data_IF_033581411371
#
_entry.id   IF_033581411371
#
_cell.length_a   1.000
_cell.length_b   1.000
_cell.length_c   1.000
_cell.angle_alpha   90.00
_cell.angle_beta   90.00
_cell.angle_gamma   90.00
#
_symmetry.space_group_name_H-M   'P 1'
#
loop_
_entity.id
_entity.type
_entity.pdbx_description
1 polymer ?
#
# COMPACT_ATOMS: atom_id res chain seq x y z
N UNK A 1 -8.26 27.95 -50.42
CA UNK A 1 -7.59 27.86 -49.41
C UNK A 1 -7.93 27.69 -48.22
N UNK A 2 -9.24 27.36 -47.80
CA UNK A 2 -10.30 26.50 -46.98
C UNK A 2 -9.68 26.01 -45.42
N UNK A 3 -9.30 26.91 -44.70
CA UNK A 3 -9.12 26.21 -43.19
C UNK A 3 -10.24 25.53 -42.27
N UNK A 4 -9.73 24.08 -42.21
CA UNK A 4 -10.69 23.52 -41.80
C UNK A 4 -10.71 23.64 -40.01
N UNK A 5 -11.79 24.19 -39.81
CA UNK A 5 -12.31 24.16 -38.04
C UNK A 5 -11.93 22.98 -38.02
N UNK A 6 -10.60 22.14 -36.93
CA UNK A 6 -10.77 21.62 -36.29
C UNK A 6 -11.53 21.55 -35.09
N UNK A 7 -12.76 20.53 -35.13
CA UNK A 7 -13.64 20.53 -33.67
C UNK A 7 -13.01 20.70 -32.86
N UNK A 8 -12.53 21.65 -31.88
CA UNK A 8 -12.02 21.59 -30.89
C UNK A 8 -13.05 20.88 -29.98
N UNK A 9 -12.23 19.30 -29.50
CA UNK A 9 -13.78 18.04 -28.86
C UNK A 9 -13.57 18.88 -27.61
N UNK A 10 -14.92 19.19 -26.99
CA UNK A 10 -15.21 19.29 -25.29
C UNK A 10 -14.20 18.25 -24.77
N UNK A 11 -13.63 19.37 -23.69
CA UNK A 11 -12.75 18.73 -23.03
C UNK A 11 -13.87 17.48 -22.00
N UNK A 12 -13.42 16.33 -22.63
CA UNK A 12 -14.41 15.13 -21.84
C UNK A 12 -14.28 15.36 -20.32
N UNK A 13 -15.00 15.59 -19.47
CA UNK A 13 -15.45 15.49 -17.97
C UNK A 13 -14.47 14.70 -17.72
N UNK A 14 -13.53 14.57 -16.72
CA UNK A 14 -12.36 14.10 -16.59
C UNK A 14 -13.11 12.73 -15.55
N UNK A 15 -12.95 12.04 -15.51
CA UNK A 15 -13.22 10.78 -14.18
C UNK A 15 -12.67 10.95 -12.73
N UNK A 16 -13.55 11.02 -11.93
CA UNK A 16 -13.50 11.63 -10.13
C UNK A 16 -12.31 10.58 -10.08
N UNK A 17 -11.17 11.22 -9.38
CA UNK A 17 -10.31 10.29 -8.73
C UNK A 17 -10.56 9.99 -7.16
N UNK A 18 -11.48 10.48 -6.59
CA UNK A 18 -12.30 10.44 -5.58
C UNK A 18 -13.26 8.78 -5.70
N UNK A 19 -13.04 7.93 -6.00
CA UNK A 19 -14.01 6.48 -6.23
C UNK A 19 -14.15 6.31 -4.76
N UNK A 20 -15.13 5.74 -4.29
CA UNK A 20 -15.24 5.14 -3.12
C UNK A 20 -14.39 3.76 -2.68
N UNK A 21 -13.72 3.30 -3.43
CA UNK A 21 -12.63 2.40 -3.23
C UNK A 21 -11.39 2.99 -3.05
N UNK A 22 -10.97 4.63 -3.15
CA UNK A 22 -9.71 5.77 -3.46
C UNK A 22 -10.18 5.61 -1.46
N UNK A 23 -10.90 6.51 -1.56
CA UNK A 23 -11.12 6.91 -0.31
C UNK A 23 -11.35 6.06 0.67
N UNK A 24 -11.77 4.88 0.27
CA UNK A 24 -11.92 3.44 1.86
C UNK A 24 -10.25 3.14 2.01
N UNK A 25 -9.59 2.84 0.84
CA UNK A 25 -7.77 2.95 0.85
C UNK A 25 -7.79 3.81 1.74
N UNK A 26 -7.81 5.07 1.86
CA UNK A 26 -6.89 6.18 2.03
C UNK A 26 -7.12 6.62 3.84
N UNK A 27 -8.80 5.81 4.18
CA UNK A 27 -9.19 5.39 5.78
C UNK A 27 -8.64 4.80 6.19
N UNK A 28 -8.22 3.84 5.88
CA UNK A 28 -7.28 2.01 6.31
C UNK A 28 -6.06 3.13 6.25
N UNK A 29 -5.31 3.63 5.37
CA UNK A 29 -4.13 4.13 5.54
C UNK A 29 -4.05 5.10 6.59
N UNK A 30 -4.52 5.81 6.36
CA UNK A 30 -4.90 7.03 7.67
C UNK A 30 -5.19 6.69 9.02
N UNK A 31 -5.71 5.75 9.15
CA UNK A 31 -5.74 4.76 10.55
C UNK A 31 -4.56 4.13 11.15
N UNK A 32 -4.01 3.09 9.82
CA UNK A 32 -2.65 2.43 9.80
C UNK A 32 -1.42 3.58 10.40
N UNK A 33 -1.32 4.68 9.57
CA UNK A 33 -0.16 5.66 9.96
C UNK A 33 -0.43 6.43 11.16
N UNK A 34 -1.64 7.22 11.51
CA UNK A 34 -2.00 7.58 12.60
C UNK A 34 -1.27 6.78 14.12
N UNK A 35 -1.85 5.42 14.05
CA UNK A 35 -1.33 4.62 15.14
C UNK A 35 0.07 4.33 15.17
N UNK A 36 0.67 4.35 14.26
CA UNK A 36 2.19 4.27 14.18
C UNK A 36 2.94 5.51 14.26
N UNK A 37 2.58 6.75 14.29
CA UNK A 37 2.79 7.98 14.76
C UNK A 37 2.39 8.23 16.18
N UNK A 38 1.44 7.70 16.77
CA UNK A 38 1.10 7.41 17.86
C UNK A 38 2.17 7.02 19.11
N UNK A 39 2.76 5.96 18.32
CA UNK A 39 3.51 4.89 19.20
C UNK A 39 5.16 5.07 19.17
N UNK A 40 5.89 5.64 17.25
CA UNK A 40 6.92 5.70 16.91
C UNK A 40 7.55 5.85 17.94
N UNK A 41 7.34 7.73 18.58
CA UNK A 41 8.47 8.44 19.53
C UNK A 41 7.83 7.63 20.88
N UNK A 42 6.70 6.84 21.27
CA UNK A 42 6.70 6.17 22.89
C UNK A 42 7.03 4.77 23.22
N UNK A 43 7.16 4.11 21.87
CA UNK A 43 8.07 2.38 22.03
C UNK A 43 9.49 2.79 22.36
N UNK A 44 10.26 3.63 21.75
CA UNK A 44 11.72 3.93 22.39
C UNK A 44 11.92 4.41 23.69
N UNK A 45 11.35 5.01 24.57
CA UNK A 45 10.85 5.41 25.59
C UNK A 45 10.71 4.93 26.45
N UNK A 46 9.86 3.85 26.07
CA UNK A 46 8.84 2.72 26.89
C UNK A 46 10.22 2.08 27.35
N UNK A 47 11.06 1.81 26.34
CA UNK A 47 11.85 0.29 26.42
C UNK A 47 12.71 1.15 27.21
N UNK A 48 13.27 2.39 26.98
CA UNK A 48 14.25 3.20 28.33
C UNK A 48 13.65 3.28 29.04
N UNK A 49 12.43 3.39 29.70
CA UNK A 49 12.25 3.12 31.24
C UNK A 49 12.07 1.49 31.77
N UNK A 50 12.08 1.12 30.86
CA UNK A 50 11.82 -0.84 31.39
C UNK A 50 13.15 -1.32 31.14
N UNK A 51 13.81 -0.72 31.20
CA UNK A 51 15.25 -1.54 31.80
C UNK A 51 16.40 -1.86 30.86
N UNK A 52 16.45 -0.92 29.34
CA UNK A 52 16.87 -1.20 28.11
C UNK A 52 17.83 0.06 28.09
N UNK A 53 17.76 0.88 28.73
CA UNK A 53 18.18 2.39 28.75
C UNK A 53 18.40 2.98 26.71
N UNK A 54 19.35 3.64 26.73
CA UNK A 54 19.59 4.02 25.26
C UNK A 54 19.97 2.90 24.44
N UNK A 55 20.24 2.18 25.03
CA UNK A 55 20.30 0.75 23.95
C UNK A 55 19.16 0.00 23.54
N UNK A 56 18.23 0.01 24.60
CA UNK A 56 16.70 -0.49 24.25
C UNK A 56 16.09 0.17 23.04
N UNK A 57 16.06 1.70 23.44
CA UNK A 57 15.43 2.20 22.69
C UNK A 57 16.09 2.87 21.00
N UNK A 58 17.33 2.25 20.80
CA UNK A 58 18.23 1.77 19.41
C UNK A 58 17.49 0.94 18.99
N UNK A 59 17.29 -0.60 19.85
CA UNK A 59 16.71 -1.98 19.68
C UNK A 59 14.94 -1.54 19.04
N UNK A 60 14.87 -1.33 19.78
CA UNK A 60 13.15 -0.86 18.99
C UNK A 60 12.85 0.04 17.77
N UNK A 61 13.35 0.81 17.90
CA UNK A 61 13.78 1.71 16.31
C UNK A 61 14.22 0.35 15.31
N UNK A 62 15.73 -0.46 15.57
CA UNK A 62 16.57 -1.12 14.30
C UNK A 62 15.44 -2.37 14.19
N UNK A 63 14.68 -2.92 15.46
CA UNK A 63 13.99 -3.94 15.18
C UNK A 63 12.70 -3.52 13.77
N UNK A 64 12.06 -2.47 13.97
CA UNK A 64 11.18 -2.14 13.79
C UNK A 64 11.62 -1.69 12.05
N UNK A 65 12.14 -1.33 11.91
CA UNK A 65 13.13 -0.70 10.58
C UNK A 65 13.47 -2.09 10.05
N UNK A 66 14.16 -2.44 10.58
CA UNK A 66 14.89 -3.94 9.63
C UNK A 66 13.35 -4.72 9.53
N UNK A 67 12.32 -4.89 9.95
CA UNK A 67 11.36 -5.47 9.55
C UNK A 67 10.43 -4.85 9.01
N UNK A 68 10.39 -3.66 8.87
CA UNK A 68 9.85 -3.35 7.76
C UNK A 68 10.62 -2.92 6.18
N UNK A 69 11.12 -2.68 6.37
CA UNK A 69 12.58 -3.05 4.91
C UNK A 69 12.23 -4.94 4.49
N UNK A 70 12.48 -5.88 5.49
CA UNK A 70 11.81 -6.93 4.85
C UNK A 70 10.96 -7.55 4.40
N UNK A 71 9.71 -6.89 4.77
CA UNK A 71 8.45 -7.07 4.46
C UNK A 71 7.79 -6.20 2.92
N UNK A 72 8.77 -5.28 2.72
CA UNK A 72 8.87 -4.56 1.42
C UNK A 72 8.80 -4.75 0.14
N UNK A 73 10.17 -6.00 0.14
CA UNK A 73 9.68 -7.14 -1.51
C UNK A 73 8.80 -7.85 -1.16
N UNK A 74 8.18 -8.97 0.21
CA UNK A 74 7.12 -9.55 0.06
C UNK A 74 5.50 -9.04 0.06
N UNK A 75 5.87 -7.64 0.28
CA UNK A 75 4.23 -7.45 -0.21
C UNK A 75 3.80 -6.76 -1.27
N UNK A 76 4.53 -6.94 -2.65
CA UNK A 76 4.26 -7.25 -3.69
C UNK A 76 3.68 -8.43 -3.93
N UNK A 77 4.09 -9.66 -3.57
CA UNK A 77 4.31 -10.75 -3.52
C UNK A 77 2.51 -11.54 -2.86
N UNK A 78 2.81 -10.80 -1.49
CA UNK A 78 1.48 -11.32 -1.01
C UNK A 78 0.19 -10.54 -1.45
N UNK A 79 0.41 -9.30 -1.89
CA UNK A 79 -1.13 -8.53 -2.94
C UNK A 79 -1.29 -9.22 -3.91
N UNK A 80 -0.17 -9.61 -4.96
CA UNK A 80 -0.08 -9.85 -5.97
C UNK A 80 -1.05 -11.85 -5.72
N UNK A 81 -0.56 -12.42 -4.75
CA UNK A 81 -1.20 -13.81 -4.28
C UNK A 81 -2.32 -13.91 -3.81
N UNK A 82 -2.80 -13.21 -2.83
CA UNK A 82 -3.86 -12.56 -1.73
C UNK A 82 -5.18 -11.52 -2.26
N UNK A 83 -4.77 -10.85 -2.86
CA UNK A 83 -5.45 -9.13 -3.37
C UNK A 83 -5.15 -8.24 -2.18
N UNK A 84 -4.98 -6.91 -2.85
CA UNK A 84 -4.67 -5.97 -1.81
C UNK A 84 -5.87 -6.02 -0.28
N UNK A 85 -6.99 -6.56 -0.67
CA UNK A 85 -8.13 -6.29 0.17
C UNK A 85 -7.68 -7.24 1.42
N UNK A 86 -7.15 -7.98 1.73
CA UNK A 86 -5.96 -9.34 2.73
C UNK A 86 -5.11 -8.48 3.06
N UNK A 87 -4.30 -8.22 1.78
CA UNK A 87 -2.90 -7.14 2.41
C UNK A 87 -3.14 -6.56 3.32
N UNK A 88 -4.20 -4.89 2.68
CA UNK A 88 -4.57 -4.00 3.93
C UNK A 88 -4.45 -4.51 4.76
N UNK A 89 -5.80 -5.37 5.34
CA UNK A 89 -6.18 -5.83 6.33
C UNK A 89 -5.41 -6.08 7.34
N UNK A 90 -4.34 -7.59 6.75
CA UNK A 90 -3.08 -8.11 7.48
C UNK A 90 -1.99 -6.87 8.45
N UNK A 91 -2.20 -5.71 7.48
CA UNK A 91 -1.05 -4.88 7.67
C UNK A 91 -1.64 -3.81 8.99
N UNK A 92 -2.70 -3.69 9.03
CA UNK A 92 -3.71 -3.08 9.81
C UNK A 92 -3.73 -3.93 11.41
N UNK A 93 -3.80 -4.94 10.87
CA UNK A 93 -4.02 -6.19 12.03
C UNK A 93 -2.62 -6.07 12.77
N UNK A 94 -1.33 -6.29 12.11
CA UNK A 94 0.10 -6.22 12.39
C UNK A 94 -0.21 -4.96 12.94
N UNK A 95 -0.59 -4.11 12.57
CA UNK A 95 -0.35 -2.68 13.34
C UNK A 95 -0.90 -2.66 14.56
N UNK A 96 -2.14 -3.09 14.57
CA UNK A 96 -3.01 -2.63 16.21
C UNK A 96 -2.83 -3.60 16.96
N UNK A 97 -2.79 -5.01 16.90
CA UNK A 97 -2.42 -5.89 17.98
C UNK A 97 -1.55 -6.49 18.55
N UNK A 98 -0.07 -5.70 17.87
CA UNK A 98 1.20 -6.12 18.81
C UNK A 98 1.27 -4.80 20.04
N UNK A 99 -0.16 -3.64 19.16
CA UNK A 99 0.45 -2.38 20.48
C UNK A 99 -0.47 -3.41 21.96
N UNK A 100 -1.36 -3.99 21.71
CA UNK A 100 -1.60 -4.77 23.00
C UNK A 100 -0.60 -5.72 24.07
N UNK A 101 -0.02 -6.18 23.52
CA UNK A 101 1.23 -6.80 23.88
C UNK A 101 2.02 -5.99 25.22
N UNK A 102 2.42 -4.88 24.91
CA UNK A 102 2.66 -4.29 26.26
C UNK A 102 1.91 -3.84 27.37
N UNK A 103 0.58 -3.68 27.16
CA UNK A 103 -0.56 -4.11 28.00
C UNK A 103 -0.08 -5.17 29.06
N UNK A 104 -0.09 -6.25 28.25
CA UNK A 104 0.27 -7.34 29.04
C UNK A 104 1.32 -8.23 29.66
N UNK A 105 2.60 -7.00 28.96
CA UNK A 105 3.61 -7.04 30.13
C UNK A 105 3.77 -6.16 30.98
N UNK A 106 2.77 -5.15 31.60
CA UNK A 106 3.28 -4.48 32.82
C UNK A 106 2.92 -5.40 33.95
N UNK A 107 1.97 -6.76 33.65
CA UNK A 107 2.02 -7.76 34.69
C UNK A 107 3.48 -8.53 34.83
N UNK A 108 4.48 -8.05 34.02
CA UNK A 108 5.72 -9.35 34.38
C UNK A 108 6.66 -8.32 35.03
N UNK A 109 7.99 -8.83 35.16
CA UNK A 109 8.71 -8.45 35.73
C UNK A 109 9.43 -7.07 34.71
N UNK A 110 9.83 -6.18 35.11
CA UNK A 110 10.86 -5.05 34.43
C UNK A 110 12.00 -5.80 33.42
N UNK A 111 12.18 -6.88 33.90
CA UNK A 111 13.61 -7.11 33.27
C UNK A 111 13.01 -8.34 32.24
N UNK A 112 11.72 -8.46 31.84
CA UNK A 112 11.01 -9.36 30.96
C UNK A 112 9.94 -8.54 29.92
N UNK A 113 10.00 -7.19 30.27
CA UNK A 113 9.19 -6.71 29.32
C UNK A 113 10.37 -6.15 27.87
N UNK A 114 11.03 -6.20 27.70
CA UNK A 114 11.96 -5.31 26.78
C UNK A 114 11.92 -6.56 25.62
N UNK A 115 11.87 -7.70 25.48
CA UNK A 115 11.51 -9.08 24.71
C UNK A 115 10.56 -8.70 23.55
N UNK A 116 9.22 -8.60 25.24
CA UNK A 116 7.64 -7.91 24.49
C UNK A 116 7.75 -6.93 23.33
N UNK A 117 7.99 -5.65 24.15
CA UNK A 117 8.52 -4.47 23.51
C UNK A 117 9.18 -4.59 22.03
N UNK A 118 9.67 -5.55 21.78
CA UNK A 118 11.19 -6.00 20.32
C UNK A 118 10.23 -6.75 19.39
N UNK A 119 9.43 -7.46 20.07
CA UNK A 119 8.68 -8.52 19.33
C UNK A 119 7.37 -7.24 18.94
N UNK A 120 6.79 -6.65 19.44
CA UNK A 120 5.53 -5.66 19.61
C UNK A 120 6.09 -4.76 18.25
N UNK A 121 7.78 -3.98 18.46
CA UNK A 121 7.96 -2.79 17.32
C UNK A 121 8.29 -4.05 15.72
N UNK A 122 8.67 -4.94 15.55
CA UNK A 122 9.15 -5.66 14.85
C UNK A 122 7.85 -6.08 14.26
N UNK A 123 6.65 -6.50 14.74
CA UNK A 123 4.99 -6.82 14.34
C UNK A 123 5.04 -5.95 13.85
N UNK A 124 4.60 -4.68 14.38
CA UNK A 124 4.17 -3.36 13.96
C UNK A 124 5.72 -2.66 12.75
N UNK A 125 6.43 -3.01 12.46
CA UNK A 125 7.11 -2.47 11.57
C UNK A 125 7.06 -3.55 10.12
N UNK A 126 6.20 -4.72 10.45
CA UNK A 126 6.04 -5.64 9.43
C UNK A 126 5.01 -4.70 8.54
N UNK A 127 3.75 -5.01 9.88
CA UNK A 127 2.45 -3.99 9.34
C UNK A 127 2.57 -2.54 8.34
N UNK A 128 3.50 -1.95 9.15
CA UNK A 128 3.83 -0.48 8.24
C UNK A 128 4.35 -0.81 6.85
N UNK A 129 5.73 -1.74 7.06
CA UNK A 129 5.91 -2.34 5.67
C UNK A 129 4.93 -2.52 4.59
N UNK A 130 3.75 -3.21 4.73
CA UNK A 130 2.84 -3.93 4.21
C UNK A 130 1.71 -2.72 3.85
N UNK A 131 1.36 -1.68 4.72
CA UNK A 131 0.28 -0.63 4.49
C UNK A 131 0.87 0.08 3.57
N UNK A 132 2.47 0.42 3.61
CA UNK A 132 2.68 1.58 2.97
C UNK A 132 3.08 0.66 1.51
N UNK A 133 3.86 -0.17 1.25
CA UNK A 133 3.58 -0.57 -0.34
C UNK A 133 2.69 -0.96 -1.15
N UNK A 134 1.73 -1.61 0.01
CA UNK A 134 0.31 -2.02 -1.16
C UNK A 134 -0.58 -1.29 -1.31
N UNK A 135 -0.68 -0.04 0.21
CA UNK A 135 -1.54 1.38 0.00
C UNK A 135 -0.90 2.29 -1.51
N UNK A 136 0.31 2.47 -1.28
CA UNK A 136 0.71 3.31 -2.89
C UNK A 136 0.84 2.31 -3.87
N UNK A 137 1.29 1.12 -4.40
CA UNK A 137 0.49 0.49 -5.39
C UNK A 137 -0.73 0.32 -5.90
N UNK A 138 -1.62 -0.11 -4.49
CA UNK A 138 -3.00 0.59 -4.96
C UNK A 138 -3.29 1.40 -5.53
N UNK A 139 -2.78 2.56 -5.05
CA UNK A 139 -3.21 4.13 -5.75
C UNK A 139 -2.67 3.74 -6.99
N UNK A 140 -1.66 3.23 -7.53
CA UNK A 140 -0.98 3.47 -8.76
C UNK A 140 -1.80 2.74 -9.45
N UNK A 141 -2.72 1.67 -9.09
CA UNK A 141 -3.27 0.53 -10.44
C UNK A 141 -4.71 1.50 -10.09
N UNK A 142 -5.00 1.99 -9.35
CA UNK A 142 -6.88 2.72 -9.38
C UNK A 142 -6.62 3.92 -10.06
N UNK A 143 -5.76 4.51 -10.50
CA UNK A 143 -5.85 5.50 -11.21
C UNK A 143 -4.87 5.60 -12.79
N UNK A 144 -5.80 6.04 -13.94
CA UNK A 144 -5.10 5.88 -15.18
C UNK A 144 -3.49 6.78 -15.52
N UNK A 145 -2.46 6.64 -15.79
CA UNK A 145 -1.34 6.41 -15.90
C UNK A 145 -1.00 7.95 -15.48
N UNK A 146 -1.97 8.61 -16.35
CA UNK A 146 -1.73 10.26 -16.19
C UNK A 146 -1.93 11.13 -14.94
N UNK A 147 -2.35 10.72 -14.12
CA UNK A 147 -2.94 11.27 -13.18
C UNK A 147 -2.36 11.00 -11.75
N UNK A 148 -1.47 9.23 -12.20
CA UNK A 148 -0.52 8.65 -10.85
C UNK A 148 -0.25 9.66 -9.81
N UNK A 149 0.42 10.73 -10.30
CA UNK A 149 1.35 11.76 -9.55
C UNK A 149 0.18 12.37 -8.49
N UNK A 150 -1.02 13.06 -9.55
CA UNK A 150 -2.14 13.64 -8.53
C UNK A 150 -2.37 13.05 -7.48
N UNK A 151 -2.88 11.40 -7.70
CA UNK A 151 -3.45 10.52 -6.42
C UNK A 151 -2.73 10.15 -5.78
N UNK A 152 -1.15 10.05 -6.23
CA UNK A 152 0.47 9.56 -5.29
C UNK A 152 0.26 11.02 -4.07
N UNK A 153 0.42 12.39 -4.50
CA UNK A 153 0.08 13.44 -3.79
C UNK A 153 -0.96 13.18 -2.92
N UNK A 154 -2.33 13.62 -3.37
CA UNK A 154 -3.44 13.03 -1.95
C UNK A 154 -3.41 11.56 -1.63
N UNK A 155 -2.78 11.00 -1.76
CA UNK A 155 -2.73 9.71 -0.68
C UNK A 155 -0.94 10.69 0.41
N UNK A 156 -0.53 10.49 -0.13
CA UNK A 156 0.91 11.04 0.65
C UNK A 156 -0.17 12.18 1.93
N UNK A 157 -0.92 13.06 1.32
CA UNK A 157 -1.38 14.12 2.24
C UNK A 157 -2.02 13.38 3.46
N UNK A 158 -3.00 12.05 2.33
CA UNK A 158 -3.57 11.00 4.00
C UNK A 158 -3.18 10.85 4.55
N UNK A 159 -1.82 10.21 4.42
CA UNK A 159 -1.13 10.02 5.03
C UNK A 159 -0.15 10.20 6.03
N UNK A 160 0.27 11.50 5.63
CA UNK A 160 0.93 13.10 6.02
C UNK A 160 0.53 13.41 7.16
N UNK A 161 -0.97 13.83 7.22
CA UNK A 161 -1.41 14.73 8.00
C UNK A 161 -1.59 14.03 9.63
N UNK A 162 -1.78 12.49 9.43
CA UNK A 162 -2.07 11.85 10.77
C UNK A 162 -0.38 12.19 11.80
N UNK A 163 0.67 12.36 11.15
CA UNK A 163 1.67 12.80 11.56
C UNK A 163 1.79 14.29 12.25
N UNK A 164 1.02 15.08 11.78
CA UNK A 164 0.70 16.36 12.69
C UNK A 164 0.69 16.45 13.86
N UNK A 165 -0.76 15.92 13.97
CA UNK A 165 -1.86 15.55 14.74
C UNK A 165 -0.84 14.49 16.28
N UNK A 166 -0.70 13.02 15.65
CA UNK A 166 -0.73 11.95 16.24
C UNK A 166 1.02 12.06 17.25
N UNK A 167 1.91 12.69 16.66
CA UNK A 167 3.26 12.67 16.93
C UNK A 167 3.12 13.33 18.38
N UNK A 168 2.22 14.79 18.19
CA UNK A 168 2.07 15.54 19.97
C UNK A 168 1.46 14.47 20.26
N UNK A 169 0.32 14.44 20.37
CA UNK A 169 -0.76 13.64 20.95
C UNK A 169 0.01 12.65 21.50
N UNK A 170 0.22 11.54 21.40
CA UNK A 170 0.93 10.50 21.67
C UNK A 170 2.13 10.49 22.41
N UNK A 171 2.95 11.80 22.48
CA UNK A 171 3.83 12.30 23.53
C UNK A 171 3.15 12.87 24.90
N UNK A 172 2.40 13.66 24.86
CA UNK A 172 1.21 14.03 25.67
C UNK A 172 0.53 13.22 26.43
N UNK A 173 -0.27 12.34 25.92
CA UNK A 173 -0.86 11.10 26.13
C UNK A 173 0.14 10.39 27.25
N UNK A 174 1.17 10.13 26.42
CA UNK A 174 2.04 8.99 27.41
C UNK A 174 2.79 9.75 28.68
N UNK A 175 3.06 10.66 28.78
CA UNK A 175 3.61 11.72 29.90
C UNK A 175 2.03 12.19 31.50
N UNK A 176 1.08 12.63 30.15
CA UNK A 176 -0.02 12.94 31.62
C UNK A 176 -0.98 11.52 31.41
N UNK A 177 -1.19 10.90 30.93
CA UNK A 177 -1.97 9.97 31.01
C UNK A 177 -1.92 8.51 31.21
N UNK A 178 -0.58 8.02 30.86
CA UNK A 178 0.12 6.77 30.79
C UNK A 178 0.13 6.40 29.39
N UNK A 179 1.61 5.14 29.47
CA UNK A 179 1.48 4.07 28.31
C UNK A 179 0.61 3.11 28.13
N UNK A 180 -0.29 2.90 29.20
CA UNK A 180 -1.65 1.66 28.55
C UNK A 180 -3.02 2.45 28.14
N UNK A 181 -3.22 3.89 28.23
CA UNK A 181 -4.00 4.51 27.55
C UNK A 181 -3.09 4.58 26.04
N UNK A 182 -2.27 4.59 26.15
CA UNK A 182 -1.62 4.77 24.56
C UNK A 182 -2.14 4.00 23.55
N UNK A 183 -1.59 2.80 24.50
CA UNK A 183 -1.30 1.73 23.81
C UNK A 183 -2.71 1.13 22.95
N UNK A 184 -4.07 1.34 24.07
CA UNK A 184 -5.32 0.87 23.67
C UNK A 184 -6.02 2.01 22.60
N UNK A 185 -5.46 3.28 22.68
CA UNK A 185 -5.55 4.04 21.64
C UNK A 185 -5.44 3.72 20.64
N UNK A 186 -3.98 3.22 20.21
CA UNK A 186 -3.32 3.02 19.30
C UNK A 186 -3.92 1.78 18.54
N UNK A 187 -4.24 1.09 19.38
CA UNK A 187 -4.80 -0.35 18.87
C UNK A 187 -6.36 0.16 18.23
N UNK A 188 -6.94 0.54 18.97
CA UNK A 188 -8.43 1.03 18.39
C UNK A 188 -8.17 1.96 17.22
N UNK A 189 -7.21 3.19 16.87
CA UNK A 189 -7.44 3.84 16.04
C UNK A 189 -6.48 2.74 14.59
N UNK A 190 -5.68 1.82 14.81
CA UNK A 190 -5.64 0.52 13.95
C UNK A 190 -6.68 -0.17 13.47
N UNK A 191 -7.37 -0.31 14.33
CA UNK A 191 -8.36 -1.37 14.07
C UNK A 191 -9.71 -0.96 13.59
N UNK A 192 -9.89 0.34 13.83
CA UNK A 192 -11.25 0.80 13.69
C UNK A 192 -11.59 0.87 12.07
N UNK A 193 -10.98 1.53 11.42
CA UNK A 193 -10.75 1.14 10.21
C UNK A 193 -11.10 0.01 9.44
N UNK A 194 -10.45 -1.49 10.17
CA UNK A 194 -10.55 -2.13 9.61
C UNK A 194 -12.09 -2.91 9.28
N UNK A 195 -13.03 -2.35 10.07
CA UNK A 195 -14.56 -2.28 9.79
C UNK A 195 -15.03 -1.73 7.99
N UNK A 196 -13.93 -0.81 7.87
CA UNK A 196 -13.97 -0.22 6.42
C UNK A 196 -13.80 -0.85 5.10
N UNK A 197 -13.32 -2.06 5.48
CA UNK A 197 -12.44 -3.08 4.52
C UNK A 197 -13.15 -3.92 3.69
N UNK A 198 -14.81 -3.99 4.53
CA UNK A 198 -15.51 -4.64 3.60
C UNK A 198 -16.17 -3.98 2.42
N UNK A 199 -15.61 -2.83 2.36
CA UNK A 199 -16.18 -1.77 1.22
C UNK A 199 -15.17 -1.24 0.01
N UNK A 200 -14.18 -2.02 0.60
CA UNK A 200 -12.94 -1.93 -0.85
C UNK A 200 -14.31 -3.11 -1.87
N UNK A 201 -13.87 -2.65 -3.14
CA UNK A 201 -14.38 -3.53 -4.53
C UNK A 201 -13.21 -4.75 -4.73
N UNK A 202 -13.09 -5.67 -5.04
CA UNK A 202 -12.32 -6.08 -5.48
C UNK A 202 -11.60 -5.82 -6.55
N UNK A 203 -10.67 -4.77 -6.37
CA UNK A 203 -9.78 -4.63 -7.77
C UNK A 203 -8.95 -6.16 -8.89
N UNK A 204 -9.40 -5.43 -9.60
CA UNK A 204 -9.41 -6.93 -10.71
C UNK A 204 -8.51 -6.43 -11.11
N UNK A 205 -7.16 -7.19 -11.18
CA UNK A 205 -6.17 -6.81 -11.78
C UNK A 205 -6.24 -6.11 -13.17
N UNK A 206 -5.70 -5.26 -14.32
CA UNK A 206 -5.96 -5.10 -15.34
C UNK A 206 -4.30 -5.37 -15.46
N UNK A 207 -4.64 -6.82 -15.77
CA UNK A 207 -3.21 -7.32 -16.37
C UNK A 207 -2.74 -6.59 -17.54
N UNK A 208 -1.46 -6.00 -17.32
CA UNK A 208 -0.76 -5.88 -18.54
C UNK A 208 -0.28 -7.00 -19.36
N UNK A 209 -1.38 -7.60 -20.04
CA UNK A 209 -1.15 -7.91 -21.04
C UNK A 209 -0.41 -7.31 -22.65
N UNK A 210 0.36 -6.30 -22.40
CA UNK A 210 1.72 -5.70 -23.02
C UNK A 210 2.18 -7.07 -23.87
N UNK A 211 1.68 -8.07 -24.76
CA UNK A 211 2.39 -8.57 -25.74
C UNK A 211 3.10 -7.29 -26.48
N UNK A 212 4.11 -6.43 -26.30
CA UNK A 212 4.83 -6.03 -27.21
C UNK A 212 5.05 -6.94 -28.43
N UNK A 213 4.45 -7.05 -28.95
CA UNK A 213 4.49 -8.18 -30.35
C UNK A 213 5.81 -6.96 -31.19
N UNK A 214 6.97 -7.94 -31.57
CA UNK A 214 7.96 -6.94 -31.85
C UNK A 214 7.28 -6.51 -33.51
N UNK A 215 7.61 -4.95 -33.42
CA UNK A 215 6.74 -4.79 -34.62
C UNK A 215 8.01 -4.73 -35.35
N UNK A 216 7.53 -5.72 -36.37
CA UNK A 216 8.17 -5.86 -37.81
C UNK A 216 9.14 -5.00 -38.36
N UNK A 217 10.46 -4.56 -38.00
CA UNK A 217 10.93 -3.28 -38.85
C UNK A 217 11.14 -3.80 -40.33
N UNK A 218 9.76 -3.85 -41.37
CA UNK A 218 10.22 -3.66 -42.97
C UNK A 218 10.49 -2.48 -43.64
N UNK A 219 10.71 -1.96 -43.62
CA UNK A 219 10.30 -0.93 -44.47
C UNK A 219 11.93 0.32 -45.22
N UNK A 220 12.05 0.00 -45.94
CA UNK A 220 13.16 0.31 -46.61
C UNK A 220 14.84 0.09 -46.76
N UNK A 221 15.33 -0.75 -47.75
CA UNK A 221 15.47 -0.61 -49.05
C UNK A 221 15.28 -1.66 -50.10
N UNK A 222 14.97 -1.17 -51.08
CA UNK A 222 14.88 -1.98 -52.75
C UNK A 222 15.99 -2.46 -53.25
N UNK A 223 16.01 -3.73 -53.84
CA UNK A 223 16.61 -3.63 -55.27
C UNK A 223 16.50 -5.26 -55.65
N UNK A 224 15.65 -5.28 -57.01
CA UNK A 224 16.16 -6.42 -58.07
C UNK A 224 15.41 -7.81 -58.16
N UNK A 225 14.54 -8.00 -59.41
CA UNK A 225 14.63 -9.03 -59.57
C UNK A 225 14.01 -10.41 -59.66
N UNK A 226 13.29 -11.16 -60.95
CA UNK A 226 13.28 -12.30 -61.43
C UNK A 226 12.22 -13.29 -60.18
N UNK A 227 11.53 -14.30 -60.78
CA UNK A 227 11.32 -15.67 -60.65
C UNK A 227 10.27 -16.31 -60.22
N UNK A 228 9.45 -16.37 -61.00
CA UNK A 228 8.21 -17.61 -61.11
C UNK A 228 7.37 -18.22 -60.52
N UNK A 229 5.94 -18.37 -60.96
CA UNK A 229 5.29 -19.57 -60.79
C UNK A 229 4.92 -20.08 -59.30
N UNK A 230 3.43 -20.03 -59.62
CA UNK A 230 2.64 -21.25 -59.44
C UNK A 230 2.23 -21.39 -58.44
N UNK A 231 0.45 -21.45 -58.86
CA UNK A 231 -0.56 -22.29 -58.19
C UNK A 231 -1.56 -21.47 -57.25
N UNK A 232 -2.74 -21.08 -57.53
CA UNK A 232 -3.74 -22.26 -58.00
C UNK A 232 -4.72 -22.31 -56.51
N UNK A 233 -5.66 -21.94 -56.48
CA UNK A 233 -6.99 -22.25 -56.15
C UNK A 233 -7.25 -23.01 -54.99
N UNK A 234 -8.60 -23.06 -54.53
CA UNK A 234 -9.55 -23.80 -53.60
C UNK A 234 -9.26 -23.81 -52.46
N UNK A 235 -10.04 -23.62 -51.88
CA UNK A 235 -11.57 -24.43 -51.01
C UNK A 235 -12.03 -23.49 -50.82
N UNK A 236 -13.36 -23.19 -51.19
CA UNK A 236 -14.97 -22.46 -49.97
C UNK A 236 -15.72 -23.24 -49.72
N UNK A 237 -16.05 -23.14 -48.76
CA UNK A 237 -17.89 -23.67 -48.19
C UNK A 237 -18.10 -25.37 -48.17
N UNK A 238 -18.90 -25.47 -47.14
CA UNK A 238 -19.65 -26.76 -46.70
C UNK A 238 -19.62 -26.86 -45.38
N UNK A 239 -20.50 -25.89 -44.19
CA UNK A 239 -22.31 -26.14 -44.37
C UNK A 239 -22.37 -27.81 -43.73
N UNK A 240 -23.14 -27.55 -42.89
CA UNK A 240 -24.44 -28.42 -42.45
C UNK A 240 -24.22 -30.03 -42.68
N UNK A 241 -24.78 -31.08 -41.25
CA UNK A 241 -25.44 -31.84 -41.68
C UNK A 241 -25.70 -32.90 -40.35
N UNK A 242 -26.55 -32.60 -39.57
CA UNK A 242 -26.70 -33.96 -38.59
C UNK A 242 -28.30 -33.85 -38.62
#
# INVERSE_FOLDING_TARGET
MSVQDVPVRPATARPPILTRAYVTMGVLSFGGMASCYLLMSTLPLYAARHGGGGFGAGLTTGAMMLTTLLLEPLTPRMASRYGYRPTLAAGLLLMGLPSLLPLAADALPAASALPVVLLACALRGAGLGILVVAGTALTAETVAPERRGEALGLYGVAVGVPALACLPLGLWVAEHVGFGVLFVAAAVVALVPLAAVGGLPAVRRVTASGTVTPEDTTGTDGAGADGAAGRRTARRGGLLGA
#
